data_IF_312885728947
#
_entry.id   IF_312885728947
#
_cell.length_a   1.000
_cell.length_b   1.000
_cell.length_c   1.000
_cell.angle_alpha   90.00
_cell.angle_beta   90.00
_cell.angle_gamma   90.00
#
_symmetry.space_group_name_H-M   'P 1'
#
loop_
_entity.id
_entity.type
_entity.pdbx_description
1 polymer ?
#
# COMPACT_ATOMS: atom_id res chain seq x y z
N UNK A 1 -13.16 25.12 16.32
CA UNK A 1 -12.22 25.77 15.99
C UNK A 1 -10.52 24.53 15.62
N UNK A 2 -11.08 24.33 14.19
CA UNK A 2 -9.69 24.28 13.06
C UNK A 2 -9.26 22.67 13.76
N UNK A 3 -10.03 21.63 13.63
CA UNK A 3 -9.41 20.12 13.12
C UNK A 3 -8.56 20.36 12.01
N UNK A 4 -8.55 21.14 11.31
CA UNK A 4 -7.25 21.20 10.18
C UNK A 4 -6.11 21.39 10.21
N UNK A 5 -6.10 21.79 11.63
CA UNK A 5 -4.19 22.01 12.40
C UNK A 5 -3.52 20.63 12.36
N UNK A 6 -4.61 20.31 12.26
CA UNK A 6 -3.85 18.70 13.44
C UNK A 6 -3.53 17.66 11.74
N UNK A 7 -4.40 17.78 10.57
CA UNK A 7 -3.93 17.37 8.72
C UNK A 7 -2.75 18.16 8.45
N UNK A 8 -2.01 17.41 7.78
CA UNK A 8 -1.10 18.29 6.95
C UNK A 8 -1.00 17.44 5.77
N UNK A 9 -1.99 17.47 4.89
CA UNK A 9 -2.13 17.20 3.43
C UNK A 9 -1.06 17.46 2.57
N UNK A 10 0.00 18.06 2.72
CA UNK A 10 1.47 17.56 2.02
C UNK A 10 1.70 16.71 2.30
N UNK A 11 1.62 16.24 3.99
CA UNK A 11 2.65 14.95 4.30
C UNK A 11 1.75 13.33 3.72
N UNK A 12 0.38 13.45 3.66
CA UNK A 12 -0.84 12.77 3.28
C UNK A 12 -0.28 12.63 1.58
N UNK A 13 -0.11 13.80 0.86
CA UNK A 13 0.04 13.23 -0.77
C UNK A 13 1.05 13.05 -0.72
N UNK A 14 2.55 13.44 0.14
CA UNK A 14 3.74 12.55 -0.32
C UNK A 14 3.58 11.10 0.30
N UNK A 15 3.28 10.74 1.65
CA UNK A 15 2.89 9.15 1.96
C UNK A 15 2.25 8.56 0.74
N UNK A 16 1.49 8.81 0.63
CA UNK A 16 0.39 8.13 -0.75
C UNK A 16 0.94 7.98 -1.89
N UNK A 17 1.98 8.72 -2.44
CA UNK A 17 2.90 8.69 -3.39
C UNK A 17 3.84 7.92 -3.72
N UNK A 18 4.57 7.99 -2.30
CA UNK A 18 5.37 6.89 -2.20
C UNK A 18 5.04 5.21 -1.79
N UNK A 19 3.80 5.48 -1.47
CA UNK A 19 3.13 3.63 -1.43
C UNK A 19 2.51 3.42 -2.50
N UNK A 20 1.99 4.56 -3.28
CA UNK A 20 2.05 3.94 -5.48
C UNK A 20 3.00 3.95 -6.10
N UNK A 21 4.01 4.34 -5.77
CA UNK A 21 4.67 4.20 -6.67
C UNK A 21 6.02 3.03 -6.36
N UNK A 22 6.62 3.14 -5.11
CA UNK A 22 7.18 2.25 -4.69
C UNK A 22 6.24 0.58 -4.52
N UNK A 23 4.97 0.19 -4.85
CA UNK A 23 4.60 -0.54 -4.84
C UNK A 23 4.50 -0.99 -6.22
N UNK A 24 4.23 -0.31 -6.78
CA UNK A 24 4.26 -0.28 -8.61
C UNK A 24 5.90 -0.81 -8.83
N UNK A 25 6.56 -0.05 -8.66
CA UNK A 25 8.07 -0.14 -8.90
C UNK A 25 8.32 -1.77 -8.52
N UNK A 26 8.43 -2.26 -7.25
CA UNK A 26 8.46 -3.42 -6.97
C UNK A 26 7.47 -4.28 -7.66
N UNK A 27 6.42 -4.36 -8.01
CA UNK A 27 5.61 -5.05 -8.78
C UNK A 27 5.93 -5.20 -10.32
N UNK A 28 6.78 -4.34 -10.56
CA UNK A 28 7.52 -4.26 -11.86
C UNK A 28 8.19 -5.43 -12.04
N UNK A 29 9.38 -5.64 -11.23
CA UNK A 29 10.23 -6.68 -10.63
C UNK A 29 9.94 -7.99 -10.66
N UNK A 30 8.60 -7.73 -9.80
CA UNK A 30 7.98 -9.37 -8.73
C UNK A 30 7.18 -10.05 -10.01
N UNK A 31 6.30 -9.30 -11.02
CA UNK A 31 5.93 -9.29 -12.14
C UNK A 31 6.93 -10.20 -13.51
N UNK A 32 8.13 -9.47 -13.50
CA UNK A 32 9.07 -9.66 -14.74
C UNK A 32 9.65 -11.27 -13.99
N UNK A 33 10.17 -11.65 -12.89
CA UNK A 33 9.91 -12.91 -12.15
C UNK A 33 9.08 -13.82 -12.52
N UNK A 34 7.66 -13.24 -12.44
CA UNK A 34 7.24 -14.44 -12.99
C UNK A 34 6.39 -14.61 -14.02
N UNK A 35 6.78 -13.85 -15.09
CA UNK A 35 6.67 -13.99 -16.25
C UNK A 35 7.96 -14.58 -17.12
N UNK A 36 9.46 -14.71 -16.60
CA UNK A 36 10.11 -15.43 -16.76
C UNK A 36 10.03 -17.11 -15.99
N UNK A 37 9.39 -17.01 -14.93
CA UNK A 37 9.85 -18.65 -13.60
C UNK A 37 8.51 -19.40 -14.82
N UNK A 38 7.24 -18.59 -15.30
CA UNK A 38 6.11 -19.68 -15.45
C UNK A 38 6.23 -19.30 -16.90
N UNK A 39 7.27 -19.11 -17.97
CA UNK A 39 7.51 -18.57 -19.35
C UNK A 39 6.41 -17.97 -20.09
N UNK A 40 5.83 -17.06 -19.19
CA UNK A 40 4.69 -16.28 -19.81
C UNK A 40 4.65 -15.31 -21.04
N UNK A 41 6.08 -15.51 -21.68
CA UNK A 41 6.44 -14.38 -22.59
C UNK A 41 5.57 -14.61 -23.76
N UNK A 42 5.23 -15.98 -23.91
CA UNK A 42 4.23 -16.37 -25.32
C UNK A 42 2.97 -15.95 -25.41
N UNK A 43 2.23 -15.72 -24.39
CA UNK A 43 1.12 -15.06 -24.13
C UNK A 43 0.51 -13.49 -24.67
N UNK A 44 -0.75 -13.68 -25.15
CA UNK A 44 -1.19 -12.23 -25.93
C UNK A 44 -0.83 -11.24 -24.20
N UNK A 45 -0.61 -9.87 -24.49
CA UNK A 45 -0.14 -8.79 -23.31
C UNK A 45 -1.43 -8.95 -22.70
N UNK A 46 -2.72 -9.13 -23.32
CA UNK A 46 -4.05 -8.62 -22.74
C UNK A 46 -4.48 -9.58 -21.82
N UNK A 47 -4.03 -10.94 -21.90
CA UNK A 47 -4.00 -12.29 -20.42
C UNK A 47 -3.04 -12.00 -19.52
N UNK A 48 -2.01 -11.57 -19.37
CA UNK A 48 -1.08 -11.02 -18.72
C UNK A 48 -1.28 -10.77 -17.33
N UNK A 49 -2.14 -9.80 -17.01
CA UNK A 49 -2.04 -9.81 -15.84
C UNK A 49 -3.64 -10.63 -15.53
N UNK A 50 -4.36 -11.30 -15.89
CA UNK A 50 -4.95 -12.38 -15.70
C UNK A 50 -4.22 -13.48 -15.27
N UNK A 51 -3.32 -13.99 -15.98
CA UNK A 51 -2.82 -15.06 -15.58
C UNK A 51 -1.77 -15.06 -14.35
N UNK A 52 -1.08 -13.91 -14.53
CA UNK A 52 -0.61 -13.10 -13.58
C UNK A 52 -1.06 -13.10 -11.81
N UNK A 53 -2.20 -12.77 -12.03
CA UNK A 53 -3.54 -12.89 -10.82
C UNK A 53 -3.87 -13.91 -10.43
N UNK A 54 -3.82 -15.36 -11.08
CA UNK A 54 -4.41 -16.58 -10.99
C UNK A 54 -3.21 -17.48 -10.22
N UNK A 55 -1.70 -16.77 -11.15
CA UNK A 55 -0.38 -17.69 -10.35
C UNK A 55 -0.47 -17.23 -8.88
N UNK A 56 -0.17 -16.26 -8.77
CA UNK A 56 -0.12 -15.32 -7.38
C UNK A 56 -1.48 -15.90 -6.26
N UNK A 57 -2.82 -15.36 -6.99
CA UNK A 57 -3.82 -16.13 -5.75
C UNK A 57 -3.78 -17.89 -5.81
N UNK A 58 -3.11 -18.82 -6.41
CA UNK A 58 -3.21 -19.61 -6.45
C UNK A 58 -1.91 -20.69 -5.54
N UNK A 59 -0.30 -19.57 -5.57
CA UNK A 59 0.31 -20.14 -4.97
C UNK A 59 0.83 -19.12 -3.57
N UNK A 60 0.29 -19.93 -2.62
CA UNK A 60 0.38 -18.93 -0.97
C UNK A 60 1.98 -18.31 -0.81
N UNK A 61 3.09 -18.43 -1.52
CA UNK A 61 4.28 -17.83 -0.94
C UNK A 61 4.19 -16.87 -1.83
N UNK A 62 3.43 -16.56 -3.19
CA UNK A 62 3.91 -15.45 -4.40
C UNK A 62 2.86 -14.76 -3.67
N UNK A 63 1.48 -15.10 -3.51
CA UNK A 63 0.67 -14.47 -2.40
C UNK A 63 0.98 -13.39 -1.37
N UNK A 64 1.79 -14.03 -0.14
CA UNK A 64 2.38 -13.84 0.52
C UNK A 64 3.71 -12.77 0.19
N UNK A 65 4.59 -12.58 -0.80
CA UNK A 65 5.27 -11.67 -1.40
C UNK A 65 4.92 -10.64 -1.57
N UNK A 66 3.24 -11.08 -2.60
CA UNK A 66 2.69 -10.17 -2.94
C UNK A 66 2.02 -8.91 -2.04
N UNK A 67 1.14 -9.57 -1.37
CA UNK A 67 1.12 -8.59 0.16
C UNK A 67 1.93 -8.39 1.01
N UNK A 68 2.96 -8.55 1.19
CA UNK A 68 4.70 -8.23 2.08
C UNK A 68 4.87 -6.76 1.41
N UNK A 69 5.06 -7.11 -0.20
CA UNK A 69 5.49 -5.99 -0.74
C UNK A 69 4.44 -4.28 -0.92
N UNK A 70 2.80 -4.93 -1.03
CA UNK A 70 1.77 -3.98 -1.20
C UNK A 70 1.98 -3.36 0.53
N UNK A 71 1.71 -4.38 1.68
CA UNK A 71 1.88 -3.94 2.80
C UNK A 71 3.27 -2.79 3.32
N UNK A 72 3.93 -3.23 3.33
CA UNK A 72 5.52 -2.77 3.52
C UNK A 72 5.68 -1.22 3.04
N UNK A 73 4.49 -1.35 1.48
CA UNK A 73 4.81 0.27 0.68
C UNK A 73 3.94 0.85 1.70
N UNK A 74 2.87 0.34 2.21
CA UNK A 74 1.66 1.26 3.11
C UNK A 74 2.07 1.50 4.32
N UNK A 75 3.24 0.64 4.69
CA UNK A 75 3.77 1.21 6.30
C UNK A 75 4.21 2.47 5.76
N UNK A 76 5.51 2.09 4.64
CA UNK A 76 6.59 3.27 4.82
C UNK A 76 5.83 4.42 3.94
N UNK A 77 4.76 4.66 3.56
CA UNK A 77 4.28 5.68 3.18
C UNK A 77 3.26 6.46 4.45
N UNK A 78 2.79 5.33 5.53
CA UNK A 78 2.42 5.98 6.70
C UNK A 78 3.16 6.45 7.55
N UNK A 79 5.01 5.75 7.60
CA UNK A 79 5.77 6.50 8.15
C UNK A 79 6.31 7.49 7.42
N UNK A 80 6.54 7.74 6.57
CA UNK A 80 6.73 9.14 5.78
C UNK A 80 5.92 10.37 5.87
N UNK A 81 4.49 10.16 5.80
CA UNK A 81 3.58 11.39 6.26
C UNK A 81 3.23 11.79 7.70
N UNK A 82 3.92 10.93 8.40
CA UNK A 82 3.92 11.19 9.70
C UNK A 82 5.28 11.82 10.23
N UNK A 83 6.45 11.33 9.41
CA UNK A 83 7.55 12.09 9.08
C UNK A 83 7.71 13.87 9.10
N UNK A 84 6.90 13.85 7.75
CA UNK A 84 6.44 14.81 6.85
C UNK A 84 5.86 15.64 8.17
N UNK A 85 4.76 15.56 8.76
CA UNK A 85 4.07 15.96 9.27
C UNK A 85 4.10 16.76 10.88
N UNK A 86 5.37 15.92 11.25
CA UNK A 86 5.62 16.23 12.67
C UNK A 86 4.71 16.54 13.48
N UNK A 87 3.25 16.10 13.31
CA UNK A 87 2.36 15.83 14.90
C UNK A 87 1.02 15.23 14.02
N UNK A 88 0.44 14.83 14.99
CA UNK A 88 -0.78 14.12 14.69
C UNK A 88 -0.10 12.66 14.10
N UNK A 89 0.83 12.11 14.01
CA UNK A 89 1.72 10.89 13.74
C UNK A 89 0.44 9.82 12.97
N UNK A 90 0.22 9.51 13.89
CA UNK A 90 -1.13 8.61 13.72
C UNK A 90 -2.17 8.61 12.51
N UNK A 91 -2.60 9.92 12.84
CA UNK A 91 -3.50 10.51 11.62
C UNK A 91 -3.55 10.64 10.33
N UNK A 92 -2.29 11.29 10.38
CA UNK A 92 -1.49 11.43 8.97
C UNK A 92 -1.05 10.03 8.43
N UNK A 93 -0.41 9.77 9.30
CA UNK A 93 -0.34 7.97 8.61
C UNK A 93 -1.35 7.39 8.37
N UNK A 94 -2.31 7.38 9.11
CA UNK A 94 -3.59 6.44 8.47
C UNK A 94 -4.42 6.98 7.19
N UNK A 95 -4.50 8.51 7.36
CA UNK A 95 -4.83 9.50 5.95
C UNK A 95 -3.98 9.07 5.13
N UNK A 96 -2.92 8.48 4.68
CA UNK A 96 -1.78 8.35 3.68
C UNK A 96 -2.66 7.27 2.79
N UNK A 97 -3.15 6.75 3.55
CA UNK A 97 -3.82 5.20 2.52
C UNK A 97 -4.97 5.36 1.57
N UNK A 98 -5.27 6.94 1.90
CA UNK A 98 -6.44 7.54 1.10
C UNK A 98 -6.51 7.06 -0.79
N UNK A 99 -5.37 6.88 -1.13
CA UNK A 99 -5.06 6.62 -2.99
C UNK A 99 -5.20 4.60 -2.83
N UNK A 100 -4.85 4.37 -1.54
CA UNK A 100 -4.91 2.38 -1.64
C UNK A 100 -6.92 2.22 -1.56
N UNK A 101 -7.51 2.76 -1.00
CA UNK A 101 -8.85 2.94 -0.18
C UNK A 101 -9.68 3.27 -1.69
N UNK A 102 -9.21 4.78 -2.62
CA UNK A 102 -10.07 5.05 -3.72
C UNK A 102 -9.89 3.76 -4.72
N UNK A 103 -8.20 3.51 -4.73
CA UNK A 103 -8.08 2.55 -5.69
C UNK A 103 -8.89 0.94 -5.54
N UNK A 104 -9.11 0.62 -4.11
CA UNK A 104 -10.13 -0.07 -3.75
C UNK A 104 -11.36 -0.28 -3.88
N UNK A 105 -11.78 0.97 -3.88
CA UNK A 105 -13.39 1.11 -3.98
C UNK A 105 -13.62 1.03 -5.29
N UNK A 106 -13.03 1.63 -6.30
CA UNK A 106 -12.78 1.71 -7.60
C UNK A 106 -12.99 0.28 -8.05
N UNK A 107 -11.56 -0.59 -7.76
CA UNK A 107 -11.98 -2.40 -8.05
C UNK A 107 -13.59 -2.77 -7.68
N UNK A 108 -13.99 -2.26 -6.55
CA UNK A 108 -15.21 -3.06 -6.28
C UNK A 108 -16.58 -2.49 -7.07
N UNK A 109 -16.56 -1.21 -7.19
CA UNK A 109 -17.23 -0.62 -7.87
C UNK A 109 -17.89 -0.41 -9.44
N UNK A 110 -16.51 -0.76 -9.92
CA UNK A 110 -15.93 -0.94 -11.57
C UNK A 110 -15.61 -2.41 -12.20
N UNK A 111 -15.40 -3.46 -10.98
CA UNK A 111 -15.29 -4.48 -11.54
C UNK A 111 -13.86 -5.05 -12.09
N UNK A 112 -12.94 -3.80 -11.60
CA UNK A 112 -11.87 -3.74 -12.49
C UNK A 112 -10.75 -5.07 -12.21
N UNK A 113 -11.18 -6.14 -11.19
CA UNK A 113 -10.70 -7.37 -10.89
C UNK A 113 -11.33 -8.31 -10.60
N UNK A 114 -11.63 -8.86 -11.98
CA UNK A 114 -12.73 -10.11 -12.15
C UNK A 114 -12.41 -11.30 -11.11
N UNK A 115 -10.89 -11.61 -11.54
CA UNK A 115 -9.83 -12.49 -10.48
C UNK A 115 -10.03 -12.68 -9.16
N UNK A 116 -9.93 -11.64 -8.45
CA UNK A 116 -10.07 -11.13 -7.58
C UNK A 116 -11.06 -11.77 -6.72
N UNK A 117 -10.88 -12.56 -5.35
CA UNK A 117 -12.05 -12.98 -4.79
C UNK A 117 -12.53 -11.28 -4.12
N UNK A 118 -13.85 -11.24 -3.85
CA UNK A 118 -14.61 -10.16 -3.95
C UNK A 118 -14.08 -9.87 -1.71
N UNK A 119 -13.67 -11.03 -0.82
CA UNK A 119 -13.64 -11.09 0.25
C UNK A 119 -12.47 -9.94 0.58
N UNK A 120 -11.22 -10.34 -0.21
CA UNK A 120 -9.85 -9.51 -0.61
C UNK A 120 -9.81 -8.61 -0.98
N UNK A 121 -10.54 -7.57 -1.68
CA UNK A 121 -10.92 -6.62 -1.85
C UNK A 121 -11.41 -5.59 -0.75
N UNK A 122 -12.69 -6.40 -0.16
CA UNK A 122 -13.42 -5.37 0.93
C UNK A 122 -12.52 -5.71 1.94
N UNK A 123 -11.63 -7.01 2.41
CA UNK A 123 -10.59 -6.51 3.37
C UNK A 123 -9.61 -5.55 3.11
N UNK A 124 -9.01 -5.38 2.12
CA UNK A 124 -8.26 -5.01 1.96
C UNK A 124 -8.10 -2.94 2.08
N UNK A 125 -9.76 -2.30 1.91
CA UNK A 125 -10.20 -1.45 2.26
C UNK A 125 -9.62 -1.00 4.28
N UNK A 126 -10.34 -1.78 5.38
CA UNK A 126 -9.94 -1.17 6.19
C UNK A 126 -8.40 -1.44 6.48
N UNK A 127 -7.29 -2.64 5.73
CA UNK A 127 -6.35 -2.99 6.12
C UNK A 127 -5.09 -1.84 5.97
N UNK A 128 -5.24 -0.86 4.48
CA UNK A 128 -4.45 -0.25 3.89
C UNK A 128 -4.61 1.04 5.16
N UNK A 129 -5.66 1.85 6.01
CA UNK A 129 -5.40 2.52 6.84
C UNK A 129 -4.53 2.05 8.04
N UNK A 130 -5.21 1.26 8.22
CA UNK A 130 -4.67 0.16 9.64
C UNK A 130 -2.88 -0.03 9.28
N UNK A 131 -2.24 -0.31 8.43
CA UNK A 131 -0.88 -0.21 8.00
C UNK A 131 -0.44 1.36 8.04
N UNK A 132 -0.97 1.66 6.93
CA UNK A 132 -0.51 3.44 7.21
C UNK A 132 -0.15 4.07 8.39
N UNK A 133 -1.56 3.52 9.20
CA UNK A 133 -1.63 4.01 10.80
C UNK A 133 -0.03 3.20 11.63
N UNK A 134 -0.23 2.02 11.31
CA UNK A 134 1.22 1.36 11.63
C UNK A 134 2.48 1.89 11.67
N UNK A 135 2.60 2.19 10.04
CA UNK A 135 3.64 3.19 9.93
C UNK A 135 3.67 4.94 10.48
N UNK A 136 2.40 4.73 10.41
CA UNK A 136 2.65 6.34 11.41
C UNK A 136 3.06 5.91 13.25
N UNK A 137 2.54 4.69 14.08
CA UNK A 137 2.82 4.33 14.81
C UNK A 137 4.12 4.25 15.14
N UNK A 138 5.03 3.57 14.46
CA UNK A 138 6.72 3.30 14.51
C UNK A 138 7.51 4.61 14.12
N UNK A 139 6.91 5.47 13.85
CA UNK A 139 7.63 7.28 13.94
C UNK A 139 7.18 7.60 14.62
N UNK A 140 6.13 7.93 15.67
CA UNK A 140 5.75 8.54 16.66
C UNK A 140 6.75 7.80 17.76
N UNK A 141 7.02 6.49 18.02
CA UNK A 141 7.82 5.62 18.75
C UNK A 141 9.07 6.32 18.78
N UNK A 142 9.43 6.34 17.85
CA UNK A 142 10.69 6.63 17.49
C UNK A 142 11.57 8.54 18.09
N UNK A 143 10.03 9.02 17.99
CA UNK A 143 10.36 10.41 18.72
C UNK A 143 10.30 10.49 20.25
N UNK A 144 9.79 9.49 20.80
CA UNK A 144 9.16 9.53 22.31
C UNK A 144 10.58 8.71 22.71
N UNK A 145 11.55 7.83 22.28
CA UNK A 145 12.31 7.24 22.01
C UNK A 145 13.77 7.97 22.39
N UNK A 146 13.82 9.35 21.84
CA UNK A 146 14.66 10.19 21.33
C UNK A 146 15.37 10.97 23.34
N UNK A 147 16.52 10.48 23.29
CA UNK A 147 17.04 11.32 24.59
C UNK A 147 16.62 12.77 24.15
N UNK A 148 16.13 13.53 25.54
CA UNK A 148 16.12 14.73 25.56
C UNK A 148 17.78 14.87 25.93
N UNK A 149 18.06 15.60 24.80
CA UNK A 149 19.98 16.63 25.39
C UNK A 149 19.17 17.94 25.24
N UNK A 150 19.49 17.97 27.11
CA UNK A 150 19.35 19.45 27.73
C UNK A 150 20.42 20.40 27.45
#
# INVERSE_FOLDING_TARGET
MNSLKKISWKAIIIGAVIDVVGTNVASIFFFSYIITQYSLSSLPSEQYVAKIQEIILHNPVLFGISFLIGAGFSVLGGYVAAWIAKRNELLNGALSSFLCVLSGLAGLFMALNPSVPIILEILSIPLSPALGFLGGYIRKRQISSAPVEG
#
